data_IF_156665923433
#
_entry.id   IF_156665923433
#
_cell.length_a   1.000
_cell.length_b   1.000
_cell.length_c   1.000
_cell.angle_alpha   90.00
_cell.angle_beta   90.00
_cell.angle_gamma   90.00
#
_symmetry.space_group_name_H-M   'P 1'
#
loop_
_entity.id
_entity.type
_entity.pdbx_description
1 polymer ?
#
# COMPACT_ATOMS: atom_id res chain seq x y z
N UNK A 1 -3.36 24.94 -2.90
CA UNK A 1 -2.26 25.75 -1.80
C UNK A 1 -1.40 25.64 -1.78
N UNK A 2 -0.38 26.29 -0.93
CA UNK A 2 1.00 26.52 -0.87
C UNK A 2 1.60 25.35 0.06
N UNK A 3 2.74 24.64 0.29
CA UNK A 3 3.77 23.51 1.26
C UNK A 3 4.47 24.35 1.29
N UNK A 4 5.17 24.05 2.49
CA UNK A 4 6.73 24.00 3.21
C UNK A 4 7.02 22.90 3.24
N UNK A 5 8.09 22.31 2.58
CA UNK A 5 8.77 20.97 2.54
C UNK A 5 10.02 20.73 4.05
N UNK A 6 9.62 19.72 4.90
CA UNK A 6 10.44 19.83 6.55
C UNK A 6 11.41 19.43 5.76
N UNK A 7 12.69 20.09 6.41
CA UNK A 7 13.71 19.75 6.39
C UNK A 7 14.15 18.48 6.78
N UNK A 8 15.36 18.14 5.92
CA UNK A 8 16.19 16.56 6.38
C UNK A 8 16.67 16.57 8.30
N UNK A 9 16.97 15.47 8.96
CA UNK A 9 17.80 15.88 10.21
C UNK A 9 18.77 16.91 9.99
N UNK A 10 19.46 17.66 11.13
CA UNK A 10 20.57 18.14 11.03
C UNK A 10 21.35 17.40 11.48
N UNK A 11 23.02 17.62 11.42
CA UNK A 11 24.14 17.61 11.47
C UNK A 11 23.77 16.96 13.02
N UNK A 12 24.30 15.71 13.83
CA UNK A 12 24.39 15.75 15.47
C UNK A 12 23.25 15.31 15.95
N UNK A 13 21.96 15.08 15.16
CA UNK A 13 20.16 14.28 14.90
C UNK A 13 20.89 12.81 15.62
N UNK A 14 20.24 12.34 16.37
CA UNK A 14 19.99 10.52 16.36
C UNK A 14 18.83 10.27 15.23
N UNK A 15 18.69 9.10 14.45
CA UNK A 15 18.00 8.70 13.41
C UNK A 15 18.21 7.49 13.23
N UNK A 16 16.67 6.98 13.49
CA UNK A 16 16.42 5.26 13.43
C UNK A 16 16.33 5.07 11.70
N UNK A 17 16.98 4.78 11.02
CA UNK A 17 17.00 4.49 9.78
C UNK A 17 16.16 2.76 9.59
N UNK A 18 14.84 2.86 8.88
CA UNK A 18 14.09 1.01 8.13
C UNK A 18 15.62 0.43 7.60
N UNK A 19 15.68 -0.14 7.57
CA UNK A 19 16.44 -1.00 6.61
C UNK A 19 16.16 -2.68 6.43
N UNK A 20 16.10 -2.66 5.08
CA UNK A 20 15.46 -3.69 4.43
C UNK A 20 16.07 -5.13 3.30
N UNK A 21 17.81 -4.22 3.63
CA UNK A 21 18.73 -5.14 2.66
C UNK A 21 18.79 -4.33 1.17
N UNK A 22 17.90 -3.71 1.36
CA UNK A 22 17.97 -3.36 -0.45
C UNK A 22 18.54 -1.34 -0.65
N UNK A 23 19.30 -1.11 -1.94
CA UNK A 23 19.71 -0.40 -2.51
C UNK A 23 19.19 1.40 -1.48
N UNK A 24 17.80 1.19 -1.54
CA UNK A 24 17.72 2.37 -1.48
C UNK A 24 17.84 2.66 0.21
N UNK A 25 17.38 1.70 1.23
CA UNK A 25 17.38 1.71 2.51
C UNK A 25 18.74 2.51 3.04
N UNK A 26 19.73 1.20 2.42
CA UNK A 26 21.48 1.24 2.40
C UNK A 26 22.21 2.68 2.15
N UNK A 27 21.37 2.84 1.03
CA UNK A 27 21.98 4.43 0.53
C UNK A 27 21.31 5.57 1.68
N UNK A 28 20.15 5.54 2.16
CA UNK A 28 19.38 6.36 3.42
C UNK A 28 20.27 6.65 4.61
N UNK A 29 20.75 5.35 4.92
CA UNK A 29 21.86 5.43 5.85
C UNK A 29 22.88 6.08 5.55
N UNK A 30 23.65 5.76 4.86
CA UNK A 30 25.09 6.22 4.34
C UNK A 30 24.68 8.10 3.91
N UNK A 31 23.90 8.20 3.29
CA UNK A 31 23.28 9.71 3.22
C UNK A 31 23.46 10.46 4.56
N UNK A 32 22.86 10.12 5.58
CA UNK A 32 22.69 10.58 6.89
C UNK A 32 23.68 10.64 7.41
N UNK A 33 24.26 9.13 7.31
CA UNK A 33 26.04 9.62 8.15
C UNK A 33 26.63 10.57 7.52
N UNK A 34 26.80 10.65 6.57
CA UNK A 34 27.61 11.62 5.64
C UNK A 34 27.10 13.01 6.24
N UNK A 35 25.68 13.16 5.83
CA UNK A 35 25.36 14.75 6.59
C UNK A 35 25.80 14.83 8.45
N UNK A 36 26.60 14.12 8.63
CA UNK A 36 26.76 13.63 10.33
C UNK A 36 25.79 13.82 11.36
N UNK A 37 24.65 12.88 10.97
CA UNK A 37 23.81 12.64 11.86
C UNK A 37 24.06 10.94 12.84
N UNK A 38 24.01 10.56 13.83
CA UNK A 38 24.32 9.45 14.33
C UNK A 38 23.07 8.56 13.94
N UNK A 39 23.13 7.76 12.91
CA UNK A 39 22.51 6.81 12.37
C UNK A 39 22.73 5.37 13.15
N UNK A 40 21.12 4.97 13.60
CA UNK A 40 21.26 3.43 14.29
C UNK A 40 19.67 2.97 13.30
N UNK A 41 20.30 1.80 12.63
CA UNK A 41 19.73 0.51 11.64
C UNK A 41 18.50 -0.07 12.82
N UNK A 42 17.52 -0.08 11.88
CA UNK A 42 16.79 -1.21 12.35
C UNK A 42 16.42 -2.33 11.34
N UNK A 43 15.47 -2.94 11.27
CA UNK A 43 15.21 -4.22 10.19
C UNK A 43 14.13 -4.76 11.17
N UNK A 44 12.53 -4.80 11.07
CA UNK A 44 11.81 -6.11 11.50
C UNK A 44 11.87 -7.13 10.91
N UNK A 45 11.76 -8.19 12.06
CA UNK A 45 11.13 -9.33 11.91
C UNK A 45 9.87 -9.56 11.79
N UNK A 46 9.60 -10.68 11.03
CA UNK A 46 7.95 -10.23 10.23
C UNK A 46 7.79 -12.02 10.34
N UNK A 47 8.77 -12.48 9.81
CA UNK A 47 8.41 -13.82 9.62
C UNK A 47 8.32 -14.88 10.22
N UNK A 48 7.13 -15.79 10.85
CA UNK A 48 7.17 -16.71 12.57
C UNK A 48 7.45 -18.24 11.60
N UNK A 49 7.93 -18.69 10.52
CA UNK A 49 8.29 -19.83 10.01
C UNK A 49 6.97 -20.87 10.12
N UNK A 50 5.82 -20.36 9.82
CA UNK A 50 4.83 -21.09 9.78
C UNK A 50 4.35 -21.10 7.77
N UNK A 51 4.73 -20.49 6.97
CA UNK A 51 4.95 -21.15 5.77
C UNK A 51 6.52 -22.07 5.59
N UNK A 52 6.30 -23.12 5.46
CA UNK A 52 7.66 -24.21 5.48
C UNK A 52 8.48 -23.83 4.25
N UNK A 53 9.92 -23.29 4.16
CA UNK A 53 10.39 -23.21 3.04
C UNK A 53 10.54 -24.87 1.82
N UNK A 54 9.93 -23.77 0.54
CA UNK A 54 10.24 -25.22 -0.54
C UNK A 54 11.07 -25.60 -0.97
N UNK A 55 11.73 -26.58 -0.23
CA UNK A 55 12.91 -27.04 -0.78
C UNK A 55 14.21 -26.45 -1.19
N UNK A 56 15.41 -26.53 -1.67
CA UNK A 56 15.95 -25.84 -1.75
C UNK A 56 15.75 -24.52 -2.84
N UNK A 57 15.61 -23.67 -2.04
CA UNK A 57 14.46 -21.99 -2.60
C UNK A 57 16.01 -21.48 -3.05
N UNK A 58 16.42 -22.06 -4.09
CA UNK A 58 17.33 -21.12 -5.24
C UNK A 58 16.62 -20.21 -6.47
N UNK A 59 14.96 -20.13 -5.84
CA UNK A 59 14.67 -19.31 -6.87
C UNK A 59 15.16 -17.45 -6.20
N UNK A 60 15.05 -17.28 -7.23
CA UNK A 60 15.15 -15.48 -6.82
C UNK A 60 14.05 -15.24 -6.47
N UNK A 61 13.10 -15.58 -6.45
CA UNK A 61 11.73 -14.56 -6.32
C UNK A 61 11.39 -14.91 -4.58
N UNK A 62 11.92 -15.49 -3.89
CA UNK A 62 11.57 -16.40 -2.69
C UNK A 62 13.06 -15.18 -1.29
N UNK A 63 13.13 -14.61 -2.54
CA UNK A 63 14.78 -13.38 -1.42
C UNK A 63 14.35 -12.13 -1.65
N UNK A 64 12.96 -12.35 -2.86
CA UNK A 64 12.69 -10.74 -3.24
C UNK A 64 11.67 -10.23 -2.47
N UNK A 65 10.63 -11.43 -1.95
CA UNK A 65 9.74 -11.02 -1.00
C UNK A 65 9.68 -10.57 -0.05
N UNK A 66 8.74 -9.25 0.95
CA UNK A 66 8.91 -8.73 1.95
C UNK A 66 8.89 -10.21 3.06
N UNK A 67 7.69 -10.84 3.12
CA UNK A 67 7.41 -12.16 3.83
C UNK A 67 7.77 -13.38 3.58
N UNK A 68 8.61 -13.96 4.33
CA UNK A 68 8.86 -15.32 3.67
C UNK A 68 10.53 -15.51 4.45
N UNK A 69 11.18 -17.12 4.19
CA UNK A 69 12.15 -17.98 4.36
C UNK A 69 13.42 -17.14 4.05
N UNK A 70 13.43 -15.65 3.47
CA UNK A 70 14.48 -15.03 3.20
C UNK A 70 14.99 -13.99 3.90
N UNK A 71 14.24 -13.77 4.78
CA UNK A 71 14.24 -12.57 5.84
C UNK A 71 15.33 -12.86 6.56
N UNK A 72 16.00 -13.69 7.16
CA UNK A 72 17.02 -14.17 7.62
C UNK A 72 18.32 -13.62 6.82
N UNK A 73 18.45 -13.82 5.73
CA UNK A 73 19.62 -13.42 5.09
C UNK A 73 19.64 -11.99 4.97
N UNK A 74 18.39 -11.43 4.60
CA UNK A 74 18.44 -9.55 4.66
C UNK A 74 18.48 -9.36 5.76
N UNK A 75 18.87 -9.76 6.94
CA UNK A 75 19.00 -9.41 8.14
C UNK A 75 20.51 -9.63 8.55
N UNK A 76 20.88 -11.24 7.82
CA UNK A 76 22.67 -10.46 8.43
C UNK A 76 23.39 -9.77 7.41
N UNK A 77 22.59 -9.32 6.17
CA UNK A 77 23.23 -8.58 5.15
C UNK A 77 23.00 -6.99 5.57
N UNK A 78 21.93 -6.55 6.21
CA UNK A 78 21.97 -5.42 7.18
C UNK A 78 23.07 -4.99 8.38
N UNK A 79 23.19 -6.41 9.13
CA UNK A 79 23.70 -6.74 10.09
C UNK A 79 25.43 -6.35 9.38
N UNK A 80 25.92 -6.42 8.62
CA UNK A 80 27.20 -6.92 7.58
C UNK A 80 27.28 -5.25 7.33
N UNK A 81 26.44 -4.93 6.41
CA UNK A 81 26.36 -3.63 6.16
C UNK A 81 26.11 -2.34 7.48
N UNK A 82 26.32 -2.53 8.43
CA UNK A 82 25.69 -1.72 9.31
C UNK A 82 27.26 -1.76 10.42
N UNK A 83 27.47 -2.75 10.72
CA UNK A 83 28.98 -3.44 10.72
C UNK A 83 30.61 -2.77 10.31
N UNK A 84 30.13 -2.84 8.75
CA UNK A 84 31.34 -2.19 7.91
C UNK A 84 31.03 -0.76 7.77
N UNK A 85 29.80 -0.19 8.65
CA UNK A 85 29.83 1.35 8.32
C UNK A 85 29.90 1.90 10.00
N UNK A 86 30.15 1.33 11.01
CA UNK A 86 30.27 1.50 12.26
C UNK A 86 28.71 2.25 12.48
N UNK A 87 27.51 1.78 11.83
CA UNK A 87 26.21 1.87 12.38
C UNK A 87 25.86 1.26 13.47
N UNK A 88 25.29 1.62 14.53
CA UNK A 88 24.26 0.93 15.97
C UNK A 88 23.47 0.21 14.84
N UNK A 89 23.31 -1.43 15.15
CA UNK A 89 22.18 -1.83 14.33
C UNK A 89 21.26 -2.89 15.42
N UNK A 90 19.86 -2.49 15.35
CA UNK A 90 18.56 -3.68 15.84
C UNK A 90 17.83 -4.02 14.92
N UNK A 91 17.46 -5.47 15.49
CA UNK A 91 16.68 -6.25 14.70
C UNK A 91 15.29 -6.04 16.13
N UNK A 92 13.69 -5.91 15.52
CA UNK A 92 12.66 -5.92 16.29
C UNK A 92 11.99 -6.93 15.93
N UNK A 93 11.40 -7.96 16.90
CA UNK A 93 10.43 -8.97 16.24
C UNK A 93 8.77 -8.09 16.57
N UNK A 94 7.97 -8.46 14.79
CA UNK A 94 6.76 -7.50 15.09
C UNK A 94 6.19 -8.52 14.25
N UNK A 95 6.46 -9.78 14.29
CA UNK A 95 5.54 -10.69 13.82
C UNK A 95 4.18 -11.26 14.33
N UNK A 96 3.73 -10.85 15.54
CA UNK A 96 2.66 -11.55 15.92
C UNK A 96 1.78 -10.22 15.20
N UNK A 97 2.37 -8.91 15.40
CA UNK A 97 1.58 -7.64 14.84
C UNK A 97 1.28 -7.56 13.69
N UNK A 98 2.76 -8.19 12.42
CA UNK A 98 2.18 -8.46 11.21
C UNK A 98 1.40 -9.29 10.53
N UNK A 99 1.77 -10.58 11.66
CA UNK A 99 0.23 -11.58 11.73
C UNK A 99 -0.91 -10.78 11.89
N UNK A 100 -1.52 -10.59 12.39
CA UNK A 100 -2.41 -9.85 12.78
C UNK A 100 -3.39 -8.86 12.11
N UNK A 101 -2.86 -7.80 11.96
CA UNK A 101 -2.53 -6.57 10.97
C UNK A 101 -2.41 -6.32 9.73
N UNK A 102 -1.82 -7.39 9.51
CA UNK A 102 -1.25 -7.40 7.74
C UNK A 102 -2.22 -8.51 6.96
N UNK A 103 -1.55 -9.80 7.58
CA UNK A 103 -1.63 -11.26 7.30
C UNK A 103 -3.30 -11.68 7.01
N UNK A 104 -3.65 -11.30 8.12
CA UNK A 104 -5.01 -11.68 8.63
C UNK A 104 -6.10 -10.86 7.70
N UNK A 105 -5.77 -9.56 7.88
CA UNK A 105 -6.47 -8.12 6.84
C UNK A 105 -6.50 -9.17 5.26
N UNK A 106 -5.05 -9.47 4.55
CA UNK A 106 -5.06 -9.78 3.29
C UNK A 106 -5.86 -11.16 3.15
N UNK A 107 -5.83 -12.66 4.17
CA UNK A 107 -6.82 -13.01 3.93
C UNK A 107 -8.34 -12.67 4.12
N UNK A 108 -8.90 -12.03 5.13
CA UNK A 108 -10.40 -11.62 5.22
C UNK A 108 -11.06 -10.72 4.03
N UNK A 109 -10.03 -10.29 3.91
CA UNK A 109 -10.38 -9.19 2.32
C UNK A 109 -10.49 -10.03 1.15
N UNK A 110 -9.56 -11.10 0.54
CA UNK A 110 -9.44 -12.00 -0.51
C UNK A 110 -10.78 -12.72 -0.14
N UNK A 111 -11.12 -12.96 0.95
CA UNK A 111 -12.33 -14.10 1.04
C UNK A 111 -13.15 -13.77 1.04
N UNK A 112 -13.79 -11.98 1.01
CA UNK A 112 -14.14 -11.48 0.99
C UNK A 112 -15.04 -11.44 -0.61
N UNK A 113 -14.31 -11.38 -1.79
CA UNK A 113 -14.40 -11.13 -2.79
C UNK A 113 -13.74 -9.38 -3.21
N UNK A 114 -12.69 -9.07 -2.26
CA UNK A 114 -11.97 -8.07 -2.46
C UNK A 114 -10.82 -8.03 -2.73
N UNK A 115 -10.23 -6.90 -2.84
CA UNK A 115 -8.52 -7.25 -3.54
C UNK A 115 -7.75 -5.69 -2.50
N UNK A 116 -7.37 -6.63 -1.71
CA UNK A 116 -6.45 -5.40 -0.58
C UNK A 116 -5.30 -5.46 -0.96
N UNK A 117 -4.69 -4.28 -0.25
CA UNK A 117 -3.04 -4.06 -0.50
C UNK A 117 -2.71 -4.20 0.93
N UNK A 118 -1.60 -5.21 1.07
CA UNK A 118 -0.88 -4.96 2.54
C UNK A 118 0.04 -4.44 3.23
N UNK A 119 0.93 -4.03 1.23
CA UNK A 119 1.81 -2.87 1.65
C UNK A 119 1.47 -1.61 2.23
N UNK A 120 -0.16 -1.00 2.35
CA UNK A 120 -0.29 -0.01 3.11
C UNK A 120 -0.76 -0.32 4.13
N UNK A 121 -1.12 -1.54 4.67
CA UNK A 121 -1.29 -1.69 6.18
C UNK A 121 -0.04 -1.93 6.83
N UNK A 122 0.95 -2.70 6.16
CA UNK A 122 2.47 -3.05 6.90
C UNK A 122 3.09 -1.18 6.76
N UNK A 123 2.69 -0.25 6.17
CA UNK A 123 3.74 0.59 6.70
C UNK A 123 2.68 1.52 7.62
N UNK A 124 1.43 1.40 7.75
CA UNK A 124 0.65 1.93 8.62
C UNK A 124 1.04 1.52 9.77
N UNK A 125 0.94 0.03 9.98
CA UNK A 125 0.72 -0.57 11.59
C UNK A 125 2.25 -1.42 12.24
N UNK A 126 3.15 -1.82 10.93
CA UNK A 126 4.19 -2.10 11.15
C UNK A 126 5.54 -0.84 10.99
N UNK A 127 5.10 -1.14 10.23
CA UNK A 127 6.92 -0.34 9.86
C UNK A 127 6.87 1.09 10.38
N UNK A 128 5.77 1.78 10.20
CA UNK A 128 5.62 3.22 10.75
C UNK A 128 4.38 3.41 12.30
N UNK A 129 4.79 1.86 12.59
CA UNK A 129 3.70 1.49 14.24
C UNK A 129 4.24 0.61 15.01
N UNK A 130 3.97 -0.42 14.62
CA UNK A 130 4.60 -1.48 15.86
C UNK A 130 6.01 -1.20 16.05
N UNK A 131 7.04 -1.33 15.03
CA UNK A 131 8.33 -1.29 14.86
C UNK A 131 8.66 -0.20 15.74
N UNK A 132 8.70 1.00 15.08
CA UNK A 132 8.72 2.47 16.28
C UNK A 132 8.22 2.13 17.30
N UNK A 133 7.37 1.68 17.71
CA UNK A 133 7.05 1.22 19.39
C UNK A 133 7.54 -0.10 20.04
N UNK A 134 8.16 -1.07 19.20
CA UNK A 134 9.18 -1.84 19.87
C UNK A 134 10.78 -1.23 19.75
N UNK A 135 11.30 -0.48 18.71
CA UNK A 135 12.26 -0.02 19.26
C UNK A 135 12.46 1.40 20.05
N UNK A 136 11.36 1.69 20.77
CA UNK A 136 11.12 2.54 22.01
C UNK A 136 10.80 1.80 23.37
N UNK A 137 10.59 0.77 23.21
CA UNK A 137 10.63 -0.64 24.21
C UNK A 137 11.77 -1.24 24.84
N UNK A 138 12.72 -1.16 23.52
CA UNK A 138 14.21 -1.64 24.07
C UNK A 138 14.86 -0.67 23.95
N UNK A 139 14.61 0.56 24.21
CA UNK A 139 15.40 2.33 25.21
C UNK A 139 16.34 2.86 23.85
N UNK A 140 15.49 2.41 22.13
CA UNK A 140 16.15 3.02 21.43
C UNK A 140 16.02 4.27 21.46
N UNK A 141 16.84 5.46 22.08
CA UNK A 141 16.33 6.69 21.74
C UNK A 141 16.87 7.48 20.53
N UNK A 142 15.77 8.32 19.90
CA UNK A 142 15.73 8.78 18.03
C UNK A 142 14.96 10.17 18.12
N UNK A 143 15.57 11.05 17.57
CA UNK A 143 14.87 12.20 16.89
C UNK A 143 13.93 11.60 15.48
N UNK A 144 14.54 11.45 14.90
CA UNK A 144 13.88 11.19 13.51
C UNK A 144 13.87 9.70 12.79
N UNK A 145 12.89 9.23 12.40
CA UNK A 145 12.61 7.81 11.74
C UNK A 145 12.88 8.46 10.11
N UNK A 146 13.64 7.84 9.31
CA UNK A 146 13.83 8.29 8.27
C UNK A 146 13.68 6.50 7.44
N UNK A 147 13.53 6.87 6.36
CA UNK A 147 13.55 5.16 5.08
C UNK A 147 13.98 5.48 4.09
N UNK A 148 14.20 4.96 3.04
CA UNK A 148 14.27 5.17 1.21
C UNK A 148 13.08 4.62 0.65
N UNK A 149 11.84 5.40 1.32
CA UNK A 149 10.88 5.48 0.53
C UNK A 149 11.05 6.87 -0.67
N UNK A 150 10.65 6.80 -1.91
CA UNK A 150 10.35 7.86 -2.35
C UNK A 150 8.68 8.64 -2.29
N UNK A 151 8.98 9.38 -1.44
CA UNK A 151 8.35 10.46 -0.97
C UNK A 151 8.65 11.87 -0.41
N UNK A 152 7.75 12.55 -0.03
CA UNK A 152 7.97 13.74 0.94
C UNK A 152 7.76 14.61 1.86
N UNK A 153 7.89 15.03 2.67
CA UNK A 153 6.83 15.59 3.97
C UNK A 153 6.45 17.11 4.20
N UNK A 154 5.62 17.18 3.50
CA UNK A 154 5.13 18.54 3.66
C UNK A 154 4.30 18.76 5.05
N UNK A 155 3.81 20.62 4.56
CA UNK A 155 2.89 21.42 5.69
C UNK A 155 2.19 22.92 4.83
N UNK A 156 1.00 22.71 5.25
CA UNK A 156 0.52 23.55 4.51
C UNK A 156 0.82 24.61 5.43
N UNK A 157 0.82 25.82 4.53
CA UNK A 157 1.54 27.16 4.72
C UNK A 157 0.48 28.14 5.64
N UNK A 158 -1.07 27.82 5.00
CA UNK A 158 -1.97 28.75 5.49
C UNK A 158 -2.70 27.60 6.30
N UNK A 159 -3.15 26.25 6.38
CA UNK A 159 -4.03 25.59 7.17
C UNK A 159 -4.31 24.55 6.44
N UNK A 160 -5.07 23.64 6.22
CA UNK A 160 -6.14 23.06 5.67
C UNK A 160 -7.26 22.69 5.42
N UNK A 161 -8.23 22.66 4.43
CA UNK A 161 -9.65 22.90 4.37
C UNK A 161 -9.89 24.00 4.86
N UNK A 162 -9.85 25.28 5.21
CA UNK A 162 -9.86 26.40 5.62
C UNK A 162 -10.06 26.47 7.45
N UNK A 163 -9.36 25.54 7.54
CA UNK A 163 -9.03 25.53 9.27
C UNK A 163 -7.60 26.29 9.01
N UNK A 164 -7.44 26.56 10.48
CA UNK A 164 -5.88 26.86 10.99
C UNK A 164 -4.98 25.72 11.16
N UNK A 165 -4.94 24.05 11.28
CA UNK A 165 -4.33 23.40 11.04
C UNK A 165 -3.51 23.44 10.45
N UNK A 166 -2.04 22.76 10.28
CA UNK A 166 -0.95 22.79 9.86
C UNK A 166 -0.40 21.23 10.13
N UNK A 167 -1.38 20.12 9.60
CA UNK A 167 -0.47 18.58 10.01
C UNK A 167 0.48 18.26 9.12
N UNK A 168 1.85 17.71 9.41
CA UNK A 168 2.65 17.15 8.29
C UNK A 168 1.64 16.00 7.48
N UNK A 169 2.36 15.92 6.30
CA UNK A 169 1.57 15.11 5.01
C UNK A 169 2.65 14.28 4.09
N UNK A 170 1.96 14.18 3.27
CA UNK A 170 3.06 12.98 2.48
C UNK A 170 2.65 13.68 1.22
N UNK A 171 3.85 14.18 0.39
CA UNK A 171 3.79 14.51 -1.07
C UNK A 171 4.62 14.11 -2.11
N UNK A 172 4.57 13.84 -3.13
CA UNK A 172 5.20 13.41 -3.88
C UNK A 172 6.44 13.19 -4.47
N UNK A 173 7.51 12.62 -4.76
CA UNK A 173 9.07 12.51 -4.55
C UNK A 173 9.47 13.49 -5.82
N UNK A 174 10.76 13.81 -6.20
CA UNK A 174 11.24 14.08 -7.86
C UNK A 174 11.15 13.58 -8.87
N UNK A 175 11.50 12.19 -8.03
CA UNK A 175 10.82 11.15 -8.97
C UNK A 175 9.41 10.32 -9.30
N UNK A 176 8.60 10.76 -10.22
CA UNK A 176 7.08 10.58 -10.06
C UNK A 176 7.64 8.74 -10.43
N UNK A 177 8.03 8.56 -11.55
CA UNK A 177 8.59 6.90 -11.84
C UNK A 177 8.06 6.02 -10.69
N UNK A 178 8.84 6.46 -9.73
CA UNK A 178 9.03 6.24 -8.71
C UNK A 178 8.13 6.14 -7.23
N UNK A 179 7.18 6.96 -7.59
CA UNK A 179 6.58 7.63 -6.50
C UNK A 179 6.06 6.46 -5.24
N UNK A 180 5.56 6.58 -4.71
CA UNK A 180 5.36 5.45 -3.45
C UNK A 180 4.02 5.92 -2.18
N UNK A 181 3.93 7.37 -2.37
CA UNK A 181 2.68 7.64 -1.85
C UNK A 181 1.74 6.91 -1.70
N UNK A 182 1.39 6.61 -2.86
CA UNK A 182 0.25 5.46 -2.74
C UNK A 182 0.15 4.94 -1.86
N UNK A 183 1.02 3.95 -1.38
CA UNK A 183 1.21 3.09 -0.04
C UNK A 183 1.33 3.97 1.21
N UNK A 184 1.28 5.10 1.22
CA UNK A 184 2.15 5.90 2.76
C UNK A 184 0.44 6.96 3.19
N UNK A 185 -0.23 7.20 2.33
CA UNK A 185 -1.40 7.86 2.60
C UNK A 185 -2.14 7.88 4.01
N UNK A 186 -1.27 6.54 4.93
CA UNK A 186 -2.31 6.39 6.25
C UNK A 186 -1.90 6.33 7.45
N UNK A 187 -0.17 6.91 7.25
CA UNK A 187 0.22 7.01 8.02
C UNK A 187 -0.39 8.38 8.72
N UNK A 188 -0.53 8.18 9.88
CA UNK A 188 -0.73 9.78 10.87
C UNK A 188 -0.26 10.46 10.79
N UNK A 189 -0.65 11.86 10.73
CA UNK A 189 0.26 13.14 10.75
C UNK A 189 1.47 13.24 12.05
N UNK A 190 1.05 12.90 13.10
CA UNK A 190 1.52 12.78 14.54
C UNK A 190 2.52 11.95 14.00
N UNK A 191 2.82 10.80 13.55
CA UNK A 191 3.96 10.34 13.35
C UNK A 191 5.03 10.49 12.31
N UNK A 192 4.15 11.50 11.06
CA UNK A 192 4.91 11.94 9.96
C UNK A 192 5.65 13.59 10.45
N UNK A 193 5.29 13.82 11.82
CA UNK A 193 6.13 15.10 11.99
C UNK A 193 7.89 14.69 12.45
N UNK A 194 8.04 13.35 13.06
CA UNK A 194 9.51 12.77 13.14
C UNK A 194 9.89 11.80 11.98
N UNK A 195 9.19 11.87 10.70
CA UNK A 195 9.35 11.16 9.99
C UNK A 195 10.34 12.02 8.75
N UNK A 196 11.32 11.44 7.68
CA UNK A 196 11.96 11.68 7.02
C UNK A 196 12.35 11.10 5.51
N UNK A 197 12.14 11.32 4.56
CA UNK A 197 12.38 10.61 3.19
C UNK A 197 13.78 11.37 2.61
N UNK A 198 14.99 10.77 2.73
CA UNK A 198 16.17 11.51 2.28
C UNK A 198 16.67 11.25 0.33
N UNK A 199 15.81 10.37 0.06
CA UNK A 199 15.77 10.44 -1.07
C UNK A 199 14.39 10.72 -2.01
N UNK A 200 13.69 11.86 -1.34
CA UNK A 200 12.74 12.57 -1.97
C UNK A 200 13.40 13.42 -3.36
N UNK A 201 14.18 14.31 -3.23
CA UNK A 201 14.94 15.25 -3.86
C UNK A 201 15.81 13.62 -5.49
N UNK A 202 16.32 12.81 -5.24
CA UNK A 202 17.29 12.02 -5.92
C UNK A 202 16.09 11.34 -6.52
N UNK A 203 16.61 10.43 -8.22
CA UNK A 203 16.04 9.97 -8.46
C UNK A 203 16.52 9.22 -8.78
N UNK A 204 16.34 7.45 -9.77
CA UNK A 204 16.58 6.34 -9.38
C UNK A 204 17.89 5.89 -9.79
N UNK A 205 17.67 6.94 -11.22
CA UNK A 205 19.07 6.29 -11.78
C UNK A 205 20.41 6.69 -11.00
N UNK A 206 20.20 8.15 -10.26
CA UNK A 206 21.35 8.59 -9.46
C UNK A 206 21.89 7.86 -8.05
N UNK A 207 20.45 7.12 -7.43
CA UNK A 207 20.05 6.87 -6.08
C UNK A 207 21.54 4.95 -6.46
N UNK A 208 21.51 4.37 -7.92
CA UNK A 208 21.95 3.78 -8.02
C UNK A 208 23.59 3.52 -8.37
N UNK A 209 23.91 5.26 -9.07
CA UNK A 209 24.88 5.31 -9.61
C UNK A 209 25.88 6.41 -8.31
N UNK A 210 25.08 6.44 -7.15
CA UNK A 210 25.69 6.99 -5.89
C UNK A 210 26.11 5.67 -4.96
N UNK A 211 25.22 4.48 -5.26
CA UNK A 211 25.41 3.58 -4.74
C UNK A 211 26.88 2.56 -5.08
N UNK A 212 26.55 2.78 -6.09
CA UNK A 212 28.21 2.25 -6.87
C UNK A 212 29.22 3.02 -6.54
N UNK A 213 29.65 4.21 -6.40
CA UNK A 213 30.38 5.06 -6.47
C UNK A 213 30.65 4.93 -4.68
N UNK A 214 29.58 4.67 -3.74
CA UNK A 214 29.93 4.11 -2.38
C UNK A 214 30.22 2.51 -2.08
N UNK A 215 29.97 1.81 -3.22
CA UNK A 215 30.49 0.26 -3.03
C UNK A 215 29.49 -0.60 -2.61
N UNK A 216 28.28 -0.48 -2.34
CA UNK A 216 27.32 -0.94 -1.55
C UNK A 216 26.83 -2.36 -2.73
N UNK A 217 26.98 -3.13 -1.92
CA UNK A 217 26.73 -4.71 -2.45
C UNK A 217 25.47 -4.79 -2.90
N UNK A 218 24.41 -3.96 -2.47
CA UNK A 218 23.15 -3.61 -2.65
C UNK A 218 22.74 -3.26 -3.85
N UNK A 219 23.68 -2.43 -4.09
CA UNK A 219 23.57 -1.82 -5.87
C UNK A 219 23.58 -2.59 -7.30
N UNK A 220 24.08 -4.03 -6.72
CA UNK A 220 23.52 -5.45 -7.69
C UNK A 220 22.49 -6.34 -7.65
N UNK A 221 21.34 -5.76 -6.41
CA UNK A 221 20.29 -6.78 -6.49
C UNK A 221 18.77 -5.78 -7.01
N UNK A 222 18.10 -6.85 -7.58
CA UNK A 222 16.95 -6.50 -8.06
C UNK A 222 15.82 -6.07 -6.70
N UNK A 223 15.39 -5.26 -7.54
CA UNK A 223 14.02 -4.52 -6.02
C UNK A 223 12.94 -6.13 -6.11
N UNK A 224 12.51 -5.51 -4.48
CA UNK A 224 11.12 -6.21 -4.09
C UNK A 224 10.18 -5.95 -4.56
N UNK A 225 9.39 -6.62 -5.47
CA UNK A 225 8.45 -6.19 -6.08
C UNK A 225 7.17 -7.23 -5.59
N UNK A 226 7.32 -8.11 -4.90
CA UNK A 226 6.09 -8.97 -4.18
C UNK A 226 5.78 -8.92 -2.94
N UNK A 227 4.41 -8.80 -1.91
CA UNK A 227 4.70 -9.04 -0.88
C UNK A 227 4.78 -10.85 0.15
N UNK A 228 4.27 -11.33 -0.78
CA UNK A 228 5.02 -12.63 -0.79
C UNK A 228 4.91 -13.67 -2.07
N UNK A 229 6.17 -14.56 -2.05
CA UNK A 229 6.26 -15.11 -3.28
C UNK A 229 5.46 -15.85 -3.85
N UNK A 230 4.52 -16.03 -4.85
CA UNK A 230 3.55 -16.65 -5.83
C UNK A 230 3.38 -18.24 -5.24
N UNK A 231 4.29 -18.66 -5.51
CA UNK A 231 4.52 -19.92 -4.48
C UNK A 231 4.23 -20.49 -3.26
N UNK A 232 4.17 -19.22 -2.48
CA UNK A 232 3.59 -19.28 -1.16
C UNK A 232 2.27 -18.84 -0.69
N UNK A 233 1.56 -18.29 -2.04
CA UNK A 233 0.11 -17.78 -2.16
C UNK A 233 -0.80 -18.44 -1.74
N UNK A 234 -0.65 -19.64 -1.94
CA UNK A 234 -1.88 -20.70 -1.78
C UNK A 234 -2.02 -21.47 0.14
N UNK A 235 -0.19 -21.31 0.26
CA UNK A 235 -0.18 -21.76 1.77
C UNK A 235 -0.56 -20.89 3.01
N UNK A 236 -0.64 -19.41 2.29
CA UNK A 236 -1.69 -18.30 2.79
C UNK A 236 -2.34 -18.72 3.56
N UNK A 237 -3.16 -19.49 2.59
CA UNK A 237 -4.72 -20.21 2.77
C UNK A 237 -5.07 -21.11 3.44
N UNK A 238 -3.65 -22.04 3.66
CA UNK A 238 -3.98 -23.10 4.16
C UNK A 238 -4.82 -23.70 5.25
N UNK A 239 -4.83 -22.87 6.03
CA UNK A 239 -5.92 -22.77 7.06
C UNK A 239 -7.28 -22.81 6.31
N UNK A 240 -7.55 -22.33 5.54
CA UNK A 240 -9.25 -22.63 4.82
C UNK A 240 -8.77 -22.31 3.69
N UNK A 241 -9.00 -23.56 2.62
CA UNK A 241 -8.53 -23.24 1.13
C UNK A 241 -9.73 -23.26 0.44
N UNK A 242 -10.04 -22.34 -0.76
CA UNK A 242 -11.17 -21.97 -1.54
C UNK A 242 -11.61 -22.89 -1.73
N UNK A 243 -12.69 -22.74 -2.38
CA UNK A 243 -13.80 -23.77 -2.58
C UNK A 243 -13.96 -23.42 -4.05
N UNK A 244 -13.90 -24.27 -5.30
CA UNK A 244 -14.22 -24.25 -6.45
C UNK A 244 -15.68 -23.58 -6.83
N UNK A 245 -15.71 -22.55 -7.45
CA UNK A 245 -17.11 -21.88 -8.05
C UNK A 245 -17.66 -21.86 -9.15
N UNK A 246 -18.73 -21.25 -9.79
CA UNK A 246 -18.65 -20.97 -11.42
C UNK A 246 -18.00 -19.56 -12.09
N UNK A 247 -17.81 -19.59 -12.91
CA UNK A 247 -17.33 -18.29 -13.71
C UNK A 247 -18.55 -17.87 -14.54
N UNK A 248 -19.27 -16.85 -14.89
CA UNK A 248 -20.82 -16.64 -15.33
C UNK A 248 -20.53 -15.12 -15.79
N UNK A 249 -21.35 -14.74 -16.89
CA UNK A 249 -21.21 -13.59 -17.53
C UNK A 249 -22.05 -12.94 -16.95
N UNK A 250 -22.78 -11.55 -17.81
CA UNK A 250 -23.22 -10.58 -16.58
C UNK A 250 -25.11 -11.24 -17.30
N UNK A 251 -25.39 -12.12 -18.00
CA UNK A 251 -26.79 -12.62 -17.87
C UNK A 251 -27.16 -14.10 -17.33
N UNK A 252 -25.75 -14.42 -16.24
CA UNK A 252 -25.84 -15.21 -15.42
C UNK A 252 -25.23 -16.66 -16.56
N UNK A 253 -25.15 -16.29 -17.38
CA UNK A 253 -24.34 -18.37 -18.12
C UNK A 253 -23.35 -17.86 -17.44
N UNK A 254 -23.00 -19.88 -17.17
CA UNK A 254 -21.55 -20.22 -16.73
C UNK A 254 -21.08 -20.51 -18.04
N UNK A 255 -19.59 -19.37 -17.97
CA UNK A 255 -18.40 -19.61 -18.87
C UNK A 255 -17.27 -20.35 -18.16
N UNK A 256 -17.19 -20.85 -17.18
CA UNK A 256 -16.00 -21.56 -16.76
C UNK A 256 -16.35 -21.90 -15.29
N UNK A 257 -15.06 -22.42 -14.31
CA UNK A 257 -15.19 -22.33 -13.09
C UNK A 257 -13.66 -21.89 -12.90
N UNK A 258 -13.98 -21.47 -11.26
CA UNK A 258 -12.95 -21.12 -10.84
C UNK A 258 -12.31 -21.52 -9.36
N UNK A 259 -11.08 -21.68 -9.26
CA UNK A 259 -10.53 -22.83 -8.13
C UNK A 259 -10.34 -22.42 -6.84
N UNK A 260 -11.09 -21.25 -6.58
CA UNK A 260 -11.21 -20.06 -4.94
C UNK A 260 -11.21 -18.78 -5.62
N UNK A 261 -11.66 -18.22 -5.04
CA UNK A 261 -12.16 -16.29 -5.24
C UNK A 261 -10.95 -15.83 -5.19
N UNK A 262 -10.21 -16.23 -4.36
CA UNK A 262 -8.90 -15.44 -3.66
C UNK A 262 -7.74 -15.42 -4.76
N UNK A 263 -8.12 -16.29 -5.47
CA UNK A 263 -7.23 -16.28 -6.70
C UNK A 263 -7.44 -15.11 -8.12
N UNK A 264 -8.50 -14.45 -7.21
CA UNK A 264 -8.38 -13.20 -8.68
C UNK A 264 -9.11 -11.84 -8.20
N UNK A 265 -9.29 -11.13 -8.83
CA UNK A 265 -9.22 -9.98 -8.97
C UNK A 265 -9.95 -8.83 -10.03
N UNK A 266 -10.50 -8.06 -9.76
CA UNK A 266 -11.21 -7.04 -10.31
C UNK A 266 -10.15 -6.46 -11.64
N UNK A 267 -10.99 -6.51 -12.73
CA UNK A 267 -10.22 -5.97 -14.22
C UNK A 267 -9.07 -6.90 -14.44
N UNK A 268 -9.28 -8.22 -14.11
CA UNK A 268 -8.03 -9.74 -14.22
C UNK A 268 -8.55 -9.81 -15.66
N UNK A 269 -7.27 -10.13 -16.49
CA UNK A 269 -7.57 -10.70 -18.05
C UNK A 269 -7.14 -12.05 -18.32
N UNK A 270 -5.70 -12.42 -17.61
CA UNK A 270 -5.21 -13.84 -17.32
C UNK A 270 -5.03 -14.90 -16.63
N UNK A 271 -5.35 -15.98 -16.93
CA UNK A 271 -5.12 -16.75 -15.74
C UNK A 271 -6.45 -17.21 -15.67
N UNK A 272 -8.10 -16.98 -16.20
CA UNK A 272 -8.87 -17.48 -16.11
C UNK A 272 -9.50 -18.59 -16.61
N UNK A 273 -9.13 -19.32 -17.26
CA UNK A 273 -9.06 -20.32 -17.93
C UNK A 273 -10.47 -21.01 -18.57
N UNK A 274 -11.12 -19.85 -19.09
CA UNK A 274 -12.38 -19.88 -19.91
C UNK A 274 -12.30 -19.75 -21.33
N UNK A 275 -12.68 -20.60 -22.30
CA UNK A 275 -12.56 -20.62 -23.52
C UNK A 275 -14.10 -19.78 -24.56
N UNK A 276 -13.61 -18.66 -24.66
CA UNK A 276 -14.55 -17.51 -24.99
C UNK A 276 -13.91 -17.23 -26.21
N UNK A 277 -14.40 -16.68 -28.06
CA UNK A 277 -14.19 -16.10 -28.96
C UNK A 277 -13.65 -14.31 -28.62
N UNK A 278 -14.25 -13.73 -27.65
CA UNK A 278 -13.38 -12.67 -27.32
C UNK A 278 -12.63 -12.38 -25.87
N UNK A 279 -11.92 -11.03 -25.47
CA UNK A 279 -11.28 -10.88 -24.38
C UNK A 279 -12.58 -10.76 -23.15
N UNK A 280 -12.60 -11.31 -22.23
CA UNK A 280 -12.95 -11.02 -21.07
C UNK A 280 -12.43 -11.20 -20.03
N UNK A 281 -12.90 -10.25 -18.75
CA UNK A 281 -12.35 -10.09 -17.85
C UNK A 281 -12.82 -10.20 -16.40
N UNK A 282 -12.44 -9.86 -15.28
CA UNK A 282 -13.09 -9.91 -14.10
C UNK A 282 -14.05 -8.61 -14.11
N UNK A 283 -15.32 -8.82 -14.18
CA UNK A 283 -16.30 -7.80 -13.48
C UNK A 283 -16.50 -7.30 -12.12
N UNK A 284 -16.80 -8.66 -11.39
CA UNK A 284 -16.81 -8.60 -9.66
C UNK A 284 -16.64 -9.80 -9.30
N UNK A 285 -16.74 -9.83 -8.31
CA UNK A 285 -16.76 -11.26 -7.35
C UNK A 285 -17.77 -11.29 -6.03
N UNK A 286 -18.57 -12.37 -6.28
CA UNK A 286 -19.58 -12.46 -5.68
C UNK A 286 -19.28 -13.27 -4.64
N UNK A 287 -18.82 -13.34 -3.61
CA UNK A 287 -17.79 -14.04 -2.48
C UNK A 287 -19.65 -14.55 -1.40
N UNK A 288 -20.53 -14.11 -1.46
CA UNK A 288 -21.45 -14.81 -0.60
C UNK A 288 -22.39 -15.88 -1.76
N UNK A 289 -21.99 -15.80 -3.20
CA UNK A 289 -22.44 -16.86 -3.94
C UNK A 289 -21.60 -18.10 -4.92
N UNK A 290 -20.12 -17.34 -4.16
CA UNK A 290 -18.78 -18.08 -4.68
C UNK A 290 -18.81 -17.90 -5.99
N UNK A 291 -19.14 -16.68 -6.93
CA UNK A 291 -19.03 -16.77 -8.13
C UNK A 291 -18.37 -15.29 -8.37
N UNK A 292 -17.68 -15.69 -9.96
CA UNK A 292 -16.58 -15.23 -10.68
C UNK A 292 -17.42 -14.28 -11.94
N UNK A 293 -18.10 -13.14 -11.60
CA UNK A 293 -18.58 -12.33 -12.86
C UNK A 293 -17.64 -11.61 -14.20
N UNK A 294 -17.82 -12.37 -15.07
CA UNK A 294 -16.75 -12.13 -16.57
C UNK A 294 -17.77 -10.91 -17.34
N UNK A 295 -16.97 -10.09 -17.71
CA UNK A 295 -17.64 -9.36 -18.77
C UNK A 295 -16.31 -8.94 -19.86
N UNK A 296 -17.33 -8.00 -20.92
CA UNK A 296 -16.48 -7.16 -21.54
C UNK A 296 -15.31 -6.23 -21.19
N UNK A 297 -14.26 -5.26 -21.86
CA UNK A 297 -13.54 -4.63 -21.13
C UNK A 297 -14.87 -3.32 -20.89
N UNK A 298 -15.88 -2.93 -22.33
CA UNK A 298 -16.43 -1.55 -22.00
C UNK A 298 -17.28 -1.48 -20.73
N UNK A 299 -17.67 -3.05 -19.67
CA UNK A 299 -18.48 -3.39 -19.04
C UNK A 299 -17.72 -2.74 -17.67
N UNK A 300 -16.62 -2.99 -17.68
CA UNK A 300 -15.66 -2.18 -16.84
C UNK A 300 -15.82 -0.95 -15.86
N UNK A 301 -15.74 -0.06 -17.16
CA UNK A 301 -15.91 1.67 -16.15
C UNK A 301 -16.69 1.81 -15.40
N UNK A 302 -16.60 3.07 -14.99
CA UNK A 302 -17.26 3.62 -13.93
C UNK A 302 -16.74 4.76 -13.93
N UNK A 303 -18.09 5.67 -13.46
CA UNK A 303 -17.98 7.18 -13.16
C UNK A 303 -17.85 7.75 -12.00
N UNK A 304 -18.05 6.73 -11.38
CA UNK A 304 -17.45 7.01 -9.34
C UNK A 304 -17.27 5.59 -8.74
N UNK A 305 -16.57 5.98 -7.44
CA UNK A 305 -16.80 4.90 -6.40
C UNK A 305 -16.83 5.42 -5.11
N UNK A 306 -17.41 4.62 -4.51
CA UNK A 306 -17.55 4.92 -2.82
C UNK A 306 -16.66 4.05 -2.44
N UNK A 307 -15.94 5.24 -1.16
CA UNK A 307 -15.00 4.62 -0.25
C UNK A 307 -15.20 4.69 0.73
N UNK A 308 -15.25 3.76 2.07
CA UNK A 308 -15.22 4.46 3.29
C UNK A 308 -13.91 3.90 4.45
N UNK A 309 -13.91 3.96 5.38
CA UNK A 309 -12.39 3.55 6.43
C UNK A 309 -11.42 5.06 6.01
N UNK A 310 -11.85 6.38 5.90
CA UNK A 310 -11.25 7.57 5.18
C UNK A 310 -10.19 7.68 6.16
N UNK A 311 -9.06 8.18 5.75
CA UNK A 311 -8.27 8.94 6.87
C UNK A 311 -7.75 10.20 6.29
N UNK A 312 -7.98 11.57 6.85
CA UNK A 312 -7.61 12.91 6.70
C UNK A 312 -6.25 13.40 7.68
N UNK A 313 -5.53 14.37 7.27
CA UNK A 313 -4.53 14.72 7.64
C UNK A 313 -4.52 15.72 8.81
N UNK A 314 -4.50 14.94 9.40
CA UNK A 314 -4.19 15.50 11.46
C UNK A 314 -5.67 15.53 12.03
N UNK A 315 -6.88 14.45 11.05
CA UNK A 315 -8.05 14.03 11.29
C UNK A 315 -9.43 15.57 10.69
N UNK A 316 -8.23 16.74 9.95
CA UNK A 316 -8.94 17.86 9.82
C UNK A 316 -9.85 16.90 8.30
N UNK A 317 -10.80 16.89 8.44
CA UNK A 317 -12.00 16.09 7.76
C UNK A 317 -12.70 17.78 6.68
N UNK A 318 -13.17 17.93 5.04
CA UNK A 318 -13.35 18.88 3.97
C UNK A 318 -15.20 18.86 4.89
N UNK A 319 -15.40 20.05 5.02
CA UNK A 319 -17.37 20.40 5.28
C UNK A 319 -18.05 20.49 4.07
N UNK A 320 -17.08 20.50 2.51
CA UNK A 320 -17.83 20.97 1.64
C UNK A 320 -16.99 20.23 0.58
N UNK A 321 -17.73 19.91 -0.56
CA UNK A 321 -17.48 18.94 -1.20
C UNK A 321 -16.16 19.93 -2.07
N UNK A 322 -15.15 19.03 -2.80
CA UNK A 322 -13.81 19.78 -3.27
C UNK A 322 -13.24 19.21 -4.38
N UNK A 323 -12.41 19.63 -5.37
CA UNK A 323 -11.85 18.93 -6.63
C UNK A 323 -10.55 18.62 -6.08
N UNK A 324 -10.39 17.35 -6.69
CA UNK A 324 -8.68 16.58 -6.08
C UNK A 324 -8.51 15.57 -7.72
N UNK A 325 -7.07 15.33 -7.38
CA UNK A 325 -6.70 14.24 -8.06
C UNK A 325 -7.18 12.65 -7.25
N UNK A 326 -7.44 11.71 -8.15
CA UNK A 326 -7.51 10.28 -7.70
C UNK A 326 -6.89 9.45 -7.78
N UNK A 327 -5.60 8.61 -6.90
CA UNK A 327 -5.69 7.17 -7.69
C UNK A 327 -6.55 6.20 -6.86
N UNK A 328 -6.80 5.06 -7.74
CA UNK A 328 -7.71 4.06 -7.33
C UNK A 328 -6.65 3.07 -7.41
N UNK A 329 -5.62 2.64 -7.53
CA UNK A 329 -4.57 1.69 -7.74
C UNK A 329 -3.08 2.21 -8.01
N UNK A 330 -2.16 1.77 -7.35
CA UNK A 330 -0.61 2.41 -7.53
C UNK A 330 -0.36 2.66 -8.83
N UNK A 331 -0.48 1.55 -9.59
CA UNK A 331 -0.16 1.95 -11.01
C UNK A 331 -1.03 2.81 -12.12
N UNK A 332 -2.45 3.31 -11.70
CA UNK A 332 -2.85 4.67 -12.08
C UNK A 332 -2.54 5.41 -12.32
N UNK A 333 -2.89 6.10 -13.46
CA UNK A 333 -2.68 7.91 -13.46
C UNK A 333 -3.72 8.28 -12.31
N UNK A 334 -3.20 9.74 -11.98
CA UNK A 334 -4.20 10.27 -11.16
C UNK A 334 -4.98 10.96 -12.52
N UNK A 335 -6.04 11.01 -11.91
CA UNK A 335 -7.47 11.69 -12.92
C UNK A 335 -8.25 12.77 -12.24
N UNK A 336 -9.08 13.65 -12.37
CA UNK A 336 -9.84 14.52 -12.05
C UNK A 336 -10.87 14.35 -11.50
N UNK A 337 -10.86 14.51 -9.69
CA UNK A 337 -12.25 13.86 -9.61
C UNK A 337 -13.52 15.19 -8.99
N UNK A 338 -14.18 14.80 -8.48
CA UNK A 338 -15.14 15.67 -6.87
C UNK A 338 -15.28 14.79 -6.10
N UNK A 339 -14.64 15.37 -5.01
CA UNK A 339 -15.07 14.28 -3.64
C UNK A 339 -16.04 14.95 -3.07
N UNK A 340 -17.23 14.37 -2.13
CA UNK A 340 -18.30 15.02 -1.32
C UNK A 340 -18.74 13.66 -0.55
N UNK A 341 -19.29 14.32 0.65
CA UNK A 341 -20.00 12.97 1.79
C UNK A 341 -21.25 12.02 0.42
N UNK A 342 -20.84 10.57 0.79
CA UNK A 342 -21.72 9.68 0.47
C UNK A 342 -23.48 10.25 1.11
N UNK A 343 -24.46 10.39 0.22
CA UNK A 343 -25.49 10.32 1.06
C UNK A 343 -26.26 9.17 0.30
N UNK A 344 -26.51 8.24 0.91
CA UNK A 344 -27.34 6.83 0.63
C UNK A 344 -28.70 7.29 0.16
N UNK A 345 -29.18 7.62 -1.26
CA UNK A 345 -30.32 7.68 -1.58
C UNK A 345 -31.50 6.95 -0.76
N UNK A 346 -32.32 7.60 0.01
CA UNK A 346 -33.32 6.76 0.24
C UNK A 346 -33.92 6.24 -0.85
N UNK A 347 -33.89 4.81 -0.89
CA UNK A 347 -34.08 3.93 -2.09
C UNK A 347 -35.63 4.28 -2.29
N UNK A 348 -35.72 5.09 -3.86
CA UNK A 348 -37.32 5.65 -4.09
C UNK A 348 -37.53 3.87 -4.71
N UNK A 349 -38.32 3.14 -4.13
CA UNK A 349 -38.94 1.99 -4.54
C UNK A 349 -40.02 2.09 -5.19
N UNK A 350 -39.37 3.04 -6.30
CA UNK A 350 -39.89 2.34 -8.02
C UNK A 350 -39.08 1.96 -9.32
N UNK A 351 -38.87 1.30 -8.90
CA UNK A 351 -38.21 0.12 -10.76
C UNK A 351 -38.16 -0.79 -10.59
N UNK A 352 -39.36 -1.07 -12.31
CA UNK A 352 -40.02 -2.22 -12.59
C UNK A 352 -38.50 -2.87 -13.24
N UNK A 353 -37.92 -4.08 -12.35
CA UNK A 353 -37.07 -5.24 -13.20
C UNK A 353 -36.67 -5.80 -11.89
N UNK A 354 -36.87 -7.03 -11.75
CA UNK A 354 -36.60 -8.20 -11.09
C UNK A 354 -35.15 -8.46 -10.62
N UNK A 355 -34.02 -7.44 -10.66
CA UNK A 355 -32.90 -7.62 -9.93
C UNK A 355 -32.89 -7.44 -8.75
N UNK A 356 -32.73 -8.85 -7.17
CA UNK A 356 -32.03 -8.37 -5.89
C UNK A 356 -31.55 -7.27 -5.36
N UNK A 357 -32.24 -6.64 -5.06
CA UNK A 357 -31.40 -5.38 -4.26
C UNK A 357 -30.75 -6.11 -3.52
N UNK A 358 -29.19 -5.35 -4.27
CA UNK A 358 -27.75 -5.80 -3.48
C UNK A 358 -28.00 -4.72 -2.02
N UNK A 359 -28.14 -5.75 -0.52
CA UNK A 359 -27.99 -5.23 0.29
C UNK A 359 -26.61 -4.01 0.21
N UNK A 360 -26.82 -2.94 0.95
CA UNK A 360 -25.70 -1.32 0.83
C UNK A 360 -24.81 -2.04 1.33
N UNK A 361 -23.57 -2.27 1.07
CA UNK A 361 -22.70 -2.24 2.03
C UNK A 361 -22.12 -1.51 3.40
N UNK A 362 -21.83 -2.73 4.65
CA UNK A 362 -22.04 -2.05 5.46
C UNK A 362 -20.27 -1.23 5.47
N UNK A 363 -20.73 0.24 5.70
CA UNK A 363 -19.39 1.08 5.95
C UNK A 363 -18.58 1.40 6.86
N UNK A 364 -17.41 1.34 7.11
CA UNK A 364 -16.88 1.84 8.32
C UNK A 364 -16.45 3.00 8.50
N UNK A 365 -17.33 3.69 9.11
CA UNK A 365 -17.02 5.18 9.34
C UNK A 365 -18.41 5.94 8.57
N UNK A 366 -17.90 7.13 8.06
CA UNK A 366 -18.41 8.05 6.50
C UNK A 366 -17.94 7.84 5.70
N UNK A 367 -18.92 7.58 4.38
CA UNK A 367 -18.46 6.95 3.67
C UNK A 367 -18.54 8.52 2.34
N UNK A 368 -17.63 8.04 1.87
CA UNK A 368 -17.40 9.27 0.56
C UNK A 368 -17.33 8.89 -0.88
N UNK A 369 -18.54 9.70 -1.84
CA UNK A 369 -18.58 9.62 -3.17
C UNK A 369 -17.56 10.10 -4.06
N UNK A 370 -16.68 9.93 -4.58
CA UNK A 370 -15.54 10.44 -5.62
C UNK A 370 -16.33 10.32 -6.93
N UNK A 371 -16.87 11.42 -7.61
CA UNK A 371 -16.91 11.26 -8.95
C UNK A 371 -15.87 11.67 -9.84
N UNK A 372 -15.63 11.09 -10.81
CA UNK A 372 -14.44 11.25 -11.86
C UNK A 372 -15.21 12.14 -13.29
N UNK A 373 -13.80 12.94 -13.66
CA UNK A 373 -14.25 13.68 -14.70
C UNK A 373 -14.53 12.49 -15.65
N UNK A 374 -13.22 11.46 -15.53
CA UNK A 374 -13.64 10.66 -16.75
C UNK A 374 -13.53 9.39 -16.33
N UNK A 375 -14.38 8.23 -16.69
CA UNK A 375 -14.97 6.97 -16.09
C UNK A 375 -13.88 6.06 -15.93
N UNK A 376 -13.60 5.47 -15.09
CA UNK A 376 -12.18 5.04 -14.89
C UNK A 376 -12.94 3.38 -14.48
N UNK A 377 -11.85 2.75 -15.48
CA UNK A 377 -11.29 1.14 -15.31
C UNK A 377 -11.53 0.42 -14.85
N UNK A 378 -12.28 -0.78 -13.95
CA UNK A 378 -11.82 -1.89 -13.15
C UNK A 378 -12.00 -1.37 -11.92
N UNK A 379 -12.20 -0.31 -11.13
CA UNK A 379 -13.06 0.11 -10.18
C UNK A 379 -12.93 -1.17 -9.10
N UNK A 380 -11.58 -1.82 -8.21
CA UNK A 380 -12.10 -2.98 -7.22
C UNK A 380 -12.14 -2.97 -5.91
N UNK A 381 -13.32 -3.07 -5.46
CA UNK A 381 -13.13 -2.96 -3.81
C UNK A 381 -12.43 -3.80 -3.46
N UNK A 382 -11.64 -3.16 -1.78
CA UNK A 382 -10.86 -3.60 -1.32
C UNK A 382 -9.42 -3.09 -1.99
N UNK A 383 -9.48 -2.03 -2.83
CA UNK A 383 -8.04 -1.57 -3.44
C UNK A 383 -8.30 0.20 -2.15
N UNK A 384 -7.44 0.79 -2.22
CA UNK A 384 -7.43 2.22 -2.08
C UNK A 384 -7.48 3.07 -2.90
N UNK A 385 -8.60 4.10 -2.78
CA UNK A 385 -8.28 5.35 -3.40
C UNK A 385 -7.63 6.72 -2.68
N UNK A 386 -6.72 7.38 -3.26
CA UNK A 386 -5.92 8.00 -2.40
C UNK A 386 -6.06 9.60 -3.27
N UNK A 387 -6.34 10.45 -2.62
CA UNK A 387 -6.69 11.95 -3.18
C UNK A 387 -5.69 12.89 -2.69
N UNK A 388 -5.40 13.29 -4.01
CA UNK A 388 -4.25 14.17 -4.06
C UNK A 388 -4.44 15.94 -4.34
N UNK A 389 -4.18 16.78 -3.89
CA UNK A 389 -3.87 18.20 -4.33
C UNK A 389 -2.65 18.84 -4.51
N UNK A 390 -2.45 19.27 -5.63
CA UNK A 390 -0.71 20.12 -5.45
C UNK A 390 0.19 19.02 -5.43
N UNK A 391 0.09 17.56 -5.78
CA UNK A 391 0.88 16.88 -5.86
C UNK A 391 1.30 16.28 -4.16
N UNK A 392 0.60 16.60 -3.38
CA UNK A 392 0.53 16.41 -1.87
C UNK A 392 -0.86 15.68 -1.41
N UNK A 393 -0.87 14.50 -1.05
CA UNK A 393 -2.04 13.71 -0.64
C UNK A 393 -2.59 14.56 0.98
N UNK A 394 -3.98 14.73 0.27
CA UNK A 394 -5.22 15.32 1.39
C UNK A 394 -6.10 14.34 1.54
N UNK A 395 -6.20 13.13 1.60
CA UNK A 395 -6.74 12.03 2.46
C UNK A 395 -6.89 10.92 1.26
N UNK A 396 -7.56 9.70 1.61
CA UNK A 396 -7.84 8.29 1.26
C UNK A 396 -9.22 7.29 1.89
N UNK A 397 -9.47 6.15 1.06
CA UNK A 397 -9.85 5.56 1.63
C UNK A 397 -9.68 4.20 1.47
N UNK A 398 -10.86 3.24 1.35
CA UNK A 398 -10.68 1.65 0.99
C UNK A 398 -11.94 1.63 -0.38
N UNK A 399 -11.68 1.96 -1.08
CA UNK A 399 -12.44 1.80 -2.08
C UNK A 399 -14.07 0.07 -1.27
N UNK A 400 -15.28 0.75 -1.57
CA UNK A 400 -16.42 -0.37 -0.86
C UNK A 400 -16.85 -0.93 -2.05
N UNK A 401 -17.54 0.51 -2.81
CA UNK A 401 -18.53 -0.02 -4.02
C UNK A 401 -17.98 1.16 -5.35
N UNK A 402 -19.08 0.84 -6.48
CA UNK A 402 -18.78 1.66 -7.73
C UNK A 402 -20.01 1.78 -8.26
#
# INVERSE_FOLDING_TARGET
MEFEALELPPAGAAVLVGLSGGVDSTLTALLLKRRGCRVIGVTMSLWDGHIPAKGESNSKHAREACYGPGEEDNIEECKKFCAEHGIEYHVVDVHEDYNKKVLEYFKREYRAGRTPNPCIMCNRNIKFGAMLEEAAAVGIDYDYFCTGHYAKIVRPAGGLFGTDARPAMVATAADLSKDQTYFLYRIPSATLEKVRFPLAAVKKSEVFELARAAGLAAANREESQDFVGQEYFDDLFSDRPGIPGDMIDLDGKVLGRHKGIEHYTVGQRRGLGVAVNYPVYIHSIDAKNNLVVLAKEEDLYSDFLVADDFVWPGGVEPSEPFEALVKIRLASKPVACTVERYVAAESAAQGKNGSQAQEAPAFVGQPWLIKFKEPQRAVAPGQSCVLYKDNVIVGGGIISAR
#
